data_IF_116094345475
#
_entry.id   IF_116094345475
#
_cell.length_a   1.000
_cell.length_b   1.000
_cell.length_c   1.000
_cell.angle_alpha   90.00
_cell.angle_beta   90.00
_cell.angle_gamma   90.00
#
_symmetry.space_group_name_H-M   'P 1'
#
loop_
_entity.id
_entity.type
_entity.pdbx_description
1 polymer ?
#
# COMPACT_ATOMS: atom_id res chain seq x y z
N UNK A 1 -16.15 16.88 17.45
CA UNK A 1 -15.45 17.57 16.99
C UNK A 1 -15.29 17.38 15.39
N UNK A 2 -16.10 18.48 14.29
CA UNK A 2 -16.20 18.37 13.40
C UNK A 2 -14.63 17.97 12.71
N UNK A 3 -14.40 16.93 12.19
CA UNK A 3 -12.92 16.55 11.53
C UNK A 3 -13.15 17.67 10.00
N UNK A 4 -12.77 18.60 10.05
CA UNK A 4 -12.42 18.89 8.91
C UNK A 4 -11.59 18.15 8.05
N UNK A 5 -12.69 17.87 6.96
CA UNK A 5 -11.90 16.76 5.95
C UNK A 5 -10.81 17.33 4.91
N UNK A 6 -9.44 16.58 5.18
CA UNK A 6 -8.67 16.97 4.37
C UNK A 6 -8.97 16.62 2.88
N UNK A 7 -8.04 17.64 1.88
CA UNK A 7 -8.07 17.39 0.54
C UNK A 7 -7.11 17.34 0.09
N UNK A 8 -5.70 17.71 0.74
CA UNK A 8 -4.13 17.21 0.40
C UNK A 8 -3.70 16.73 1.16
N UNK A 9 -2.16 16.02 1.23
CA UNK A 9 -1.43 15.47 1.65
C UNK A 9 -1.13 16.18 3.07
N UNK A 10 -1.07 17.28 2.67
CA UNK A 10 -0.34 18.14 3.77
C UNK A 10 -1.36 18.28 4.97
N UNK A 11 -2.70 18.53 4.67
CA UNK A 11 -4.13 18.78 5.77
C UNK A 11 -4.28 17.36 6.53
N UNK A 12 -3.91 16.17 5.73
CA UNK A 12 -3.96 15.25 6.90
C UNK A 12 -2.98 14.92 7.64
N UNK A 13 -1.85 15.41 7.48
CA UNK A 13 -0.79 15.07 9.05
C UNK A 13 0.79 15.72 8.23
N UNK A 14 1.46 15.48 9.31
CA UNK A 14 2.95 15.88 8.43
C UNK A 14 3.41 14.66 8.45
N UNK A 15 3.22 13.41 9.28
CA UNK A 15 3.98 12.02 8.05
C UNK A 15 3.50 11.97 6.57
N UNK A 16 4.49 10.78 6.38
CA UNK A 16 4.42 10.08 5.25
C UNK A 16 3.87 9.55 4.65
N UNK A 17 2.72 9.44 3.73
CA UNK A 17 1.95 8.07 3.47
C UNK A 17 2.34 7.80 2.34
N UNK A 18 2.95 6.51 1.51
CA UNK A 18 2.60 5.95 0.12
C UNK A 18 1.96 4.96 0.39
N UNK A 19 1.32 4.99 -0.77
CA UNK A 19 0.04 3.92 -1.09
C UNK A 19 0.73 3.54 -1.92
N UNK A 20 0.10 1.40 -1.80
CA UNK A 20 0.19 0.88 -3.21
C UNK A 20 -1.00 0.48 -4.00
N UNK A 21 -1.53 1.21 -4.66
CA UNK A 21 -2.85 0.97 -5.34
C UNK A 21 -2.30 -0.13 -6.45
N UNK A 22 -3.16 -1.39 -6.31
CA UNK A 22 -3.46 -1.91 -7.78
C UNK A 22 -4.13 -1.74 -8.54
N UNK A 23 -3.56 -1.73 -10.15
CA UNK A 23 -4.76 -1.16 -11.14
C UNK A 23 -5.65 -2.57 -11.22
N UNK A 24 -5.56 -3.38 -11.07
CA UNK A 24 -6.56 -4.55 -11.14
C UNK A 24 -5.92 -5.62 -10.16
N UNK A 25 -6.74 -6.12 -8.96
CA UNK A 25 -6.13 -7.45 -8.24
C UNK A 25 -5.30 -8.39 -9.17
N UNK A 26 -4.52 -8.91 -8.23
CA UNK A 26 -3.06 -9.60 -8.48
C UNK A 26 -2.06 -8.56 -9.38
N UNK A 27 -2.08 -7.63 -9.53
CA UNK A 27 -0.79 -6.65 -9.81
C UNK A 27 0.62 -6.36 -9.12
N UNK A 28 0.14 -7.58 -7.60
CA UNK A 28 1.06 -7.56 -6.30
C UNK A 28 1.25 -6.02 -6.03
N UNK A 29 0.58 -5.25 -5.62
CA UNK A 29 0.65 -4.35 -4.89
C UNK A 29 0.97 -4.29 -3.69
N UNK A 30 0.08 -5.32 -3.12
CA UNK A 30 0.45 -5.84 -1.57
C UNK A 30 1.45 -6.35 -1.54
N UNK A 31 2.06 -7.14 -2.23
CA UNK A 31 3.38 -7.85 -2.34
C UNK A 31 4.63 -6.77 -1.76
N UNK A 32 4.44 -5.85 -3.01
CA UNK A 32 5.58 -4.56 -3.03
C UNK A 32 5.71 -3.91 -1.67
N UNK A 33 3.81 -3.60 -1.64
CA UNK A 33 4.31 -2.57 0.09
C UNK A 33 4.90 -3.28 1.06
N UNK A 34 4.46 -4.73 1.56
CA UNK A 34 4.88 -5.03 2.66
C UNK A 34 6.17 -5.27 2.08
N UNK A 35 7.05 -5.09 1.13
CA UNK A 35 8.31 -5.49 1.03
C UNK A 35 9.47 -4.41 1.45
N UNK A 36 8.50 -3.42 0.58
CA UNK A 36 8.70 -1.47 1.16
C UNK A 36 8.89 -1.31 2.49
N UNK A 37 7.80 -1.95 3.29
CA UNK A 37 7.67 -1.61 4.75
C UNK A 37 8.56 -2.46 5.43
N UNK A 38 9.30 -3.69 5.22
CA UNK A 38 9.91 -4.41 5.66
C UNK A 38 11.50 -3.79 5.29
N UNK A 39 11.52 -2.93 4.32
CA UNK A 39 12.70 -2.23 4.14
C UNK A 39 12.87 -1.02 4.46
N UNK A 40 12.13 -0.30 4.29
CA UNK A 40 12.03 1.01 5.21
C UNK A 40 12.35 1.08 6.62
N UNK A 41 11.49 -0.34 7.33
CA UNK A 41 11.44 0.04 9.12
C UNK A 41 13.25 0.38 9.51
N UNK A 42 13.94 -0.67 8.32
CA UNK A 42 15.30 -0.66 8.93
C UNK A 42 16.56 0.68 9.13
N UNK A 43 15.50 1.80 8.51
CA UNK A 43 15.96 2.94 8.40
C UNK A 43 15.37 4.51 8.82
N UNK A 44 13.63 3.85 9.26
CA UNK A 44 12.55 5.13 9.40
C UNK A 44 11.39 4.32 10.47
N UNK A 45 11.43 4.97 11.18
CA UNK A 45 10.37 4.30 12.35
C UNK A 45 9.17 4.67 10.64
N UNK A 46 8.64 3.24 10.79
CA UNK A 46 7.49 2.63 9.47
C UNK A 46 6.39 2.10 10.52
N UNK A 47 4.93 2.60 9.70
CA UNK A 47 4.15 1.54 10.24
C UNK A 47 3.74 1.31 8.63
N UNK A 48 3.04 -0.20 8.12
CA UNK A 48 2.70 -0.77 7.51
C UNK A 48 0.91 -0.79 8.02
N UNK A 49 0.15 0.29 7.07
CA UNK A 49 -1.56 -0.42 7.02
C UNK A 49 -2.46 -0.75 5.92
N UNK A 50 -3.33 -2.00 6.22
CA UNK A 50 -4.05 -3.09 5.52
C UNK A 50 -5.58 -2.03 5.29
N UNK A 51 -5.84 -1.80 5.04
CA UNK A 51 -6.86 -0.84 3.84
C UNK A 51 -7.16 -1.69 2.99
N UNK A 52 -7.06 -3.30 2.44
CA UNK A 52 -7.42 -3.79 1.40
C UNK A 52 -8.39 -4.67 1.98
N UNK A 53 -9.76 -4.91 2.01
CA UNK A 53 -10.90 -5.90 2.14
C UNK A 53 -10.27 -7.33 2.30
N UNK A 54 -9.68 -7.61 1.31
CA UNK A 54 -8.82 -8.83 1.53
C UNK A 54 -8.03 -9.44 2.27
N UNK A 55 -7.82 -8.59 3.25
CA UNK A 55 -6.74 -8.62 4.02
C UNK A 55 -5.56 -9.31 3.73
N UNK A 56 -4.39 -8.68 2.99
CA UNK A 56 -3.43 -9.47 2.29
C UNK A 56 -2.24 -9.34 2.96
N UNK A 57 -1.90 -8.25 3.90
CA UNK A 57 -0.73 -8.39 4.65
C UNK A 57 -0.38 -9.17 5.13
N UNK A 58 -1.64 -9.76 6.05
CA UNK A 58 -0.96 -10.79 7.10
C UNK A 58 -0.32 -12.26 6.33
N UNK A 59 -0.61 -12.52 4.86
CA UNK A 59 -0.46 -13.68 4.38
C UNK A 59 1.35 -13.32 3.87
N UNK A 60 1.65 -11.83 4.08
CA UNK A 60 3.25 -11.48 3.30
C UNK A 60 4.27 -11.47 4.92
N UNK A 61 3.37 -10.95 5.87
CA UNK A 61 4.08 -10.70 6.99
C UNK A 61 3.85 -11.64 8.46
N UNK A 62 3.51 -13.50 8.37
CA UNK A 62 3.79 -14.27 9.00
C UNK A 62 2.34 -14.43 10.47
N UNK A 63 1.43 -13.11 10.02
CA UNK A 63 0.69 -13.08 11.20
C UNK A 63 0.15 -14.70 10.86
N UNK A 64 -0.38 -15.55 11.79
CA UNK A 64 -0.23 -16.95 11.56
C UNK A 64 -1.43 -17.93 11.48
N UNK A 65 -2.76 -16.90 12.41
CA UNK A 65 -4.33 -17.90 12.07
C UNK A 65 -5.44 -16.23 12.21
N UNK A 66 -6.45 -16.86 11.67
CA UNK A 66 -7.33 -15.08 12.14
C UNK A 66 -7.25 -15.17 14.05
N UNK A 67 -7.03 -16.32 14.81
CA UNK A 67 -6.46 -16.13 16.43
C UNK A 67 -5.56 -15.03 16.26
N UNK A 68 -4.21 -15.21 15.45
CA UNK A 68 -3.00 -14.46 15.82
C UNK A 68 -2.83 -13.20 16.03
N UNK A 69 -3.75 -12.51 15.07
CA UNK A 69 -3.86 -11.28 15.69
C UNK A 69 -5.01 -10.84 16.49
N UNK A 70 -4.48 -10.00 17.65
CA UNK A 70 -5.26 -9.50 18.33
C UNK A 70 -6.06 -8.43 18.35
N UNK A 71 -5.75 -7.36 17.10
CA UNK A 71 -6.27 -6.74 16.81
C UNK A 71 -6.46 -6.27 15.26
N UNK A 72 -7.42 -5.40 14.69
CA UNK A 72 -7.80 -5.55 13.31
C UNK A 72 -7.92 -3.82 12.99
N UNK A 73 -7.70 -3.71 12.01
CA UNK A 73 -7.92 -1.91 11.35
C UNK A 73 -9.54 -1.16 12.00
N UNK A 74 -10.41 -2.22 11.65
CA UNK A 74 -11.64 -1.79 12.39
C UNK A 74 -11.66 -1.58 13.54
N UNK A 75 -10.58 -1.72 14.62
CA UNK A 75 -10.15 -0.98 15.84
C UNK A 75 -10.37 0.65 15.81
N UNK A 76 -9.36 1.12 14.81
CA UNK A 76 -9.42 2.57 14.99
C UNK A 76 -10.85 3.06 15.01
N UNK A 77 -11.68 2.45 14.67
CA UNK A 77 -13.01 2.77 14.89
C UNK A 77 -12.89 3.28 16.49
N UNK A 78 -12.74 2.89 17.06
CA UNK A 78 -13.01 2.97 18.85
C UNK A 78 -12.14 4.07 19.25
N UNK A 79 -11.02 4.15 18.20
CA UNK A 79 -9.86 5.49 18.88
C UNK A 79 -10.26 6.92 18.69
N UNK A 80 -10.07 7.34 19.87
CA UNK A 80 -10.25 8.65 20.03
C UNK A 80 -9.55 10.08 19.67
N UNK A 81 -8.40 10.05 19.74
CA UNK A 81 -7.06 10.37 19.94
C UNK A 81 -6.33 9.81 18.81
N UNK A 82 -5.60 10.79 17.79
CA UNK A 82 -4.54 10.41 17.08
C UNK A 82 -3.57 9.63 17.58
N UNK A 83 -2.85 9.91 19.08
CA UNK A 83 -2.06 9.03 19.72
C UNK A 83 -2.36 7.71 19.98
N UNK A 84 -3.82 7.44 20.13
CA UNK A 84 -4.61 6.23 20.89
C UNK A 84 -4.42 5.05 19.14
N UNK A 85 -3.89 5.49 18.09
CA UNK A 85 -4.10 4.78 17.28
C UNK A 85 -3.39 3.47 16.86
N UNK A 86 -2.28 3.59 17.70
CA UNK A 86 -1.24 2.11 17.82
C UNK A 86 -1.93 1.29 18.54
N UNK A 87 -3.06 1.38 18.96
CA UNK A 87 -3.84 0.04 19.96
C UNK A 87 -4.68 -0.63 18.70
N UNK A 88 -4.42 -0.28 17.52
CA UNK A 88 -5.26 -1.26 16.73
C UNK A 88 -3.51 -1.64 15.81
N UNK A 89 -3.04 -1.55 16.47
CA UNK A 89 -1.73 -2.17 15.54
C UNK A 89 -0.93 -3.18 16.32
N UNK A 90 -0.05 -4.22 15.76
CA UNK A 90 0.39 -4.75 16.73
C UNK A 90 2.61 -4.84 16.05
N UNK A 91 3.29 -5.24 16.65
CA UNK A 91 4.92 -5.14 16.31
C UNK A 91 5.36 -6.45 15.79
N UNK A 92 5.67 -6.11 14.40
CA UNK A 92 6.22 -6.78 14.04
C UNK A 92 7.83 -7.02 14.27
N UNK A 93 7.99 -8.41 14.13
CA UNK A 93 9.78 -8.83 14.63
C UNK A 93 10.21 -7.80 13.68
N UNK A 94 10.28 -7.67 12.43
CA UNK A 94 11.37 -6.55 11.96
C UNK A 94 11.66 -5.04 12.61
N UNK A 95 10.94 -4.77 13.31
CA UNK A 95 10.81 -3.40 13.82
C UNK A 95 9.47 -2.40 13.04
N UNK A 96 8.55 -3.75 12.16
CA UNK A 96 7.82 -2.44 11.36
C UNK A 96 6.05 -2.65 12.14
N UNK A 97 5.75 -1.56 12.76
CA UNK A 97 4.51 -1.27 13.34
C UNK A 97 3.67 -2.27 12.04
N UNK A 98 2.71 -3.05 12.25
CA UNK A 98 1.43 -3.53 11.25
C UNK A 98 0.11 -3.25 11.68
N UNK A 99 -1.00 -2.15 10.98
CA UNK A 99 -2.53 -2.52 11.42
C UNK A 99 -3.09 -3.33 10.23
N UNK A 100 -2.91 -4.51 10.89
CA UNK A 100 -3.60 -5.49 10.33
C UNK A 100 -5.16 -5.53 9.72
N UNK A 101 -5.40 -6.53 8.36
CA UNK A 101 -6.42 -6.23 7.84
C UNK A 101 -8.17 -6.27 8.50
N UNK A 102 -9.10 -6.67 8.21
CA UNK A 102 -10.56 -7.19 9.12
C UNK A 102 -10.22 -8.36 10.09
N UNK A 103 -9.25 -9.27 9.17
CA UNK A 103 -9.10 -10.09 10.41
C UNK A 103 -9.16 -10.18 11.53
N UNK A 104 -9.71 -10.78 12.37
CA UNK A 104 -10.59 -11.96 12.70
C UNK A 104 -11.64 -11.84 11.78
N UNK A 105 -12.32 -10.44 12.56
CA UNK A 105 -14.26 -9.96 11.64
C UNK A 105 -13.57 -10.19 10.00
N UNK A 106 -13.25 -11.31 9.52
CA UNK A 106 -13.37 -11.04 7.81
C UNK A 106 -15.22 -10.66 7.10
N UNK A 107 -16.61 -11.17 7.88
CA UNK A 107 -17.43 -10.48 7.16
C UNK A 107 -17.68 -9.04 7.77
N UNK A 108 -16.85 -8.29 7.84
CA UNK A 108 -16.57 -6.98 8.34
C UNK A 108 -15.92 -6.11 7.48
N UNK A 109 -15.64 -7.06 6.18
CA UNK A 109 -14.77 -5.92 5.22
C UNK A 109 -14.79 -5.19 5.17
N UNK A 110 -16.68 -5.10 4.69
CA UNK A 110 -17.14 -3.65 3.63
C UNK A 110 -16.92 -2.61 5.18
N UNK A 111 -16.76 -2.47 5.99
CA UNK A 111 -16.42 -1.90 7.11
C UNK A 111 -14.96 -0.82 7.30
N UNK A 112 -14.39 -1.64 6.09
CA UNK A 112 -13.25 -0.56 5.80
C UNK A 112 -13.87 0.56 4.19
N UNK A 113 -14.41 1.04 4.80
CA UNK A 113 -15.05 2.24 3.88
C UNK A 113 -13.91 3.56 4.12
N UNK A 114 -14.95 4.90 3.74
CA UNK A 114 -13.86 6.08 3.34
C UNK A 114 -14.08 6.47 4.57
N UNK A 115 -14.57 6.43 5.68
CA UNK A 115 -14.56 6.96 6.91
C UNK A 115 -13.59 6.66 7.67
N UNK A 116 -13.32 5.36 7.57
CA UNK A 116 -12.43 4.52 8.19
C UNK A 116 -10.89 4.76 7.81
N UNK A 117 -10.83 5.13 6.29
CA UNK A 117 -9.49 4.75 5.41
C UNK A 117 -9.34 6.52 5.86
N UNK A 118 -10.05 7.22 5.99
CA UNK A 118 -9.73 9.08 6.52
C UNK A 118 -9.40 8.74 7.83
N UNK A 119 -9.85 8.26 8.37
CA UNK A 119 -9.46 8.59 10.43
C UNK A 119 -8.09 7.61 10.51
N UNK A 120 -8.11 6.23 9.49
CA UNK A 120 -6.49 5.86 9.53
C UNK A 120 -6.05 6.27 9.17
N UNK A 121 -5.81 7.34 7.66
CA UNK A 121 -4.88 7.88 7.35
C UNK A 121 -4.07 9.52 8.03
N UNK A 122 -5.28 10.36 8.63
CA UNK A 122 -5.69 11.50 9.04
C UNK A 122 -4.74 11.26 10.52
N UNK A 123 -5.03 10.20 10.96
CA UNK A 123 -4.31 9.64 12.84
C UNK A 123 -3.15 9.33 11.97
N UNK A 124 -2.83 8.52 11.50
CA UNK A 124 -1.50 7.83 11.06
C UNK A 124 -0.66 9.17 10.35
N UNK A 125 -0.71 9.91 9.49
CA UNK A 125 -0.02 11.09 9.34
C UNK A 125 0.36 12.21 10.17
N UNK A 126 -0.48 12.40 11.37
CA UNK A 126 -0.10 12.80 12.44
C UNK A 126 0.93 12.16 13.80
N UNK A 127 0.90 10.98 13.69
CA UNK A 127 1.49 10.41 14.58
C UNK A 127 2.82 9.17 13.93
N UNK A 128 2.72 8.30 12.66
CA UNK A 128 3.49 7.85 12.61
C UNK A 128 4.60 8.72 11.29
N UNK A 129 6.29 8.47 11.09
CA UNK A 129 7.08 9.10 10.37
C UNK A 129 6.60 8.84 9.14
N UNK A 130 6.09 7.73 8.88
CA UNK A 130 6.30 6.92 7.82
C UNK A 130 5.25 5.59 7.55
N UNK A 131 4.35 5.95 7.09
CA UNK A 131 3.19 4.93 6.41
C UNK A 131 3.52 4.27 5.32
N UNK A 132 2.89 2.95 5.12
CA UNK A 132 2.66 2.73 3.61
C UNK A 132 1.43 2.00 3.97
N UNK A 133 0.58 2.18 2.84
CA UNK A 133 -0.38 1.75 2.83
C UNK A 133 -1.33 1.15 1.72
N UNK A 134 -1.84 -0.35 1.57
CA UNK A 134 -1.91 -1.81 1.01
C UNK A 134 -3.20 -1.20 1.15
N UNK A 135 -4.02 -0.48 -0.17
CA UNK A 135 -5.26 -0.28 -0.59
C UNK A 135 -6.51 -1.72 -1.94
N UNK A 136 -7.02 -0.77 -2.00
CA UNK A 136 -7.90 -1.51 -2.93
C UNK A 136 -7.77 -1.34 -4.32
N UNK A 137 -8.56 -1.91 -5.25
CA UNK A 137 -8.10 -0.53 -6.25
C UNK A 137 -8.95 0.79 -6.20
N UNK A 138 -8.67 1.81 -7.14
CA UNK A 138 -9.18 3.11 -7.04
C UNK A 138 -10.54 3.43 -6.75
N UNK A 139 -11.45 2.81 -7.23
CA UNK A 139 -12.42 3.21 -7.20
C UNK A 139 -13.17 2.77 -5.34
N UNK A 140 -12.52 1.81 -4.46
CA UNK A 140 -12.86 1.86 -3.22
C UNK A 140 -11.64 2.45 -2.17
N UNK A 141 -10.59 2.76 -2.83
CA UNK A 141 -9.81 3.66 -2.38
C UNK A 141 -8.93 4.76 -2.22
N UNK A 142 -9.76 6.14 -3.41
CA UNK A 142 -9.43 7.03 -3.57
C UNK A 142 -9.02 7.74 -2.45
N UNK A 143 -9.78 8.18 -1.25
CA UNK A 143 -9.12 8.69 -0.48
C UNK A 143 -7.56 8.28 0.12
N UNK A 144 -7.21 7.35 0.46
CA UNK A 144 -6.06 7.01 0.61
C UNK A 144 -5.09 7.71 -0.40
N UNK A 145 -5.46 7.68 -1.66
CA UNK A 145 -4.53 7.94 -2.67
C UNK A 145 -4.68 9.26 -2.61
N UNK A 146 -5.46 10.11 -2.87
CA UNK A 146 -5.66 11.33 -2.57
C UNK A 146 -4.99 12.70 -1.23
N UNK A 147 -4.85 11.14 -0.54
CA UNK A 147 -4.29 11.81 1.09
C UNK A 147 -2.68 11.45 1.21
N UNK A 148 -2.60 10.46 0.08
CA UNK A 148 -0.62 10.13 -0.11
C UNK A 148 -0.17 11.07 -0.32
N UNK A 149 1.48 10.72 -0.01
CA UNK A 149 2.32 11.95 -0.22
C UNK A 149 3.16 11.19 -1.62
N UNK A 150 2.83 9.89 -2.15
CA UNK A 150 3.04 8.92 -3.20
C UNK A 150 2.15 8.33 -3.45
N UNK A 151 1.87 7.69 -4.24
CA UNK A 151 0.69 6.71 -4.86
C UNK A 151 1.35 6.02 -6.27
N UNK A 152 1.95 4.70 -5.64
CA UNK A 152 2.25 3.64 -6.35
C UNK A 152 1.30 3.00 -7.03
N UNK A 153 1.01 3.22 -8.15
CA UNK A 153 0.24 2.77 -8.73
C UNK A 153 0.90 1.40 -9.95
N UNK A 154 0.22 0.04 -9.15
CA UNK A 154 0.73 -0.92 -10.01
C UNK A 154 0.24 -1.25 -11.26
N UNK A 155 0.82 -1.90 -12.09
CA UNK A 155 0.21 -2.90 -12.77
C UNK A 155 0.93 -3.65 -13.29
N UNK A 156 0.15 -4.86 -13.93
CA UNK A 156 0.66 -5.82 -14.63
C UNK A 156 0.68 -5.71 -16.33
N UNK A 157 1.73 -6.91 -17.07
CA UNK A 157 1.45 -6.40 -18.15
C UNK A 157 0.34 -7.32 -19.02
N UNK A 158 -0.88 -7.21 -18.63
CA UNK A 158 -1.88 -7.90 -19.18
C UNK A 158 -3.02 -7.27 -19.43
N UNK A 159 -3.96 -7.73 -20.00
CA UNK A 159 -4.93 -6.91 -21.19
C UNK A 159 -6.20 -5.86 -19.81
N UNK A 160 -6.33 -6.81 -19.21
CA UNK A 160 -7.58 -6.54 -18.01
C UNK A 160 -6.80 -4.68 -17.21
N UNK A 161 -5.47 -4.44 -16.86
CA UNK A 161 -4.63 -4.41 -16.61
C UNK A 161 -4.12 -2.61 -17.58
N UNK A 162 -4.26 -3.21 -18.80
CA UNK A 162 -3.87 -2.19 -19.63
C UNK A 162 -5.16 -1.38 -20.40
N UNK A 163 -6.36 -1.90 -19.95
CA UNK A 163 -7.82 -1.45 -20.72
C UNK A 163 -8.03 -0.50 -19.24
N UNK A 164 -7.82 -0.88 -18.10
CA UNK A 164 -8.22 -0.25 -17.13
C UNK A 164 -7.16 1.02 -16.60
N UNK A 165 -6.31 1.70 -17.77
CA UNK A 165 -4.75 2.21 -17.13
C UNK A 165 -5.15 3.88 -17.28
N UNK A 166 -6.29 3.73 -18.11
CA UNK A 166 -6.05 5.09 -19.05
C UNK A 166 -7.56 5.80 -17.93
N UNK A 167 -8.32 4.88 -17.79
CA UNK A 167 -9.60 5.38 -16.81
C UNK A 167 -8.76 5.48 -14.96
N UNK A 168 -7.88 4.86 -14.81
CA UNK A 168 -7.23 4.95 -13.51
C UNK A 168 -6.20 6.13 -13.37
N UNK A 169 -5.78 6.29 -14.30
CA UNK A 169 -5.02 7.34 -14.12
C UNK A 169 -5.66 8.71 -14.01
N UNK A 170 -6.76 8.82 -15.07
CA UNK A 170 -7.55 10.06 -15.48
C UNK A 170 -8.24 10.14 -13.96
N UNK A 171 -8.31 9.81 -13.46
CA UNK A 171 -9.28 9.47 -12.07
C UNK A 171 -8.24 9.92 -11.43
N UNK A 172 -6.84 9.60 -10.89
CA UNK A 172 -5.76 10.08 -10.18
C UNK A 172 -5.42 11.73 -10.10
N UNK A 173 -5.41 11.81 -11.74
CA UNK A 173 -5.14 12.60 -11.99
C UNK A 173 -6.51 14.16 -11.06
N UNK A 174 -7.66 13.57 -11.84
CA UNK A 174 -8.21 14.69 -11.06
C UNK A 174 -8.44 14.67 -9.57
N UNK A 175 -7.99 13.92 -9.16
CA UNK A 175 -7.52 13.19 -7.28
C UNK A 175 -6.91 14.49 -6.67
N UNK A 176 -5.99 15.20 -8.13
CA UNK A 176 -4.47 16.18 -7.90
C UNK A 176 -3.46 14.97 -7.06
N UNK A 177 -3.37 13.74 -8.19
CA UNK A 177 -2.43 12.93 -7.67
C UNK A 177 -1.25 13.05 -8.99
N UNK A 178 -1.52 13.58 -9.89
CA UNK A 178 0.02 13.35 -11.20
C UNK A 178 1.25 13.94 -10.62
N UNK A 179 1.58 14.66 -10.20
CA UNK A 179 2.92 14.76 -9.34
C UNK A 179 3.61 14.23 -8.60
N UNK A 180 2.62 13.41 -7.57
CA UNK A 180 2.91 12.29 -6.73
C UNK A 180 2.30 11.06 -7.12
N UNK A 181 2.15 10.51 -8.91
CA UNK A 181 1.71 9.21 -8.77
C UNK A 181 3.18 8.69 -9.91
N UNK A 182 3.38 7.76 -9.09
CA UNK A 182 4.62 6.17 -9.76
C UNK A 182 3.93 5.16 -10.10
N UNK A 183 4.23 4.91 -11.32
CA UNK A 183 3.87 4.13 -12.40
C UNK A 183 4.68 2.72 -12.00
N UNK A 184 4.34 1.72 -11.52
CA UNK A 184 5.45 0.60 -11.62
C UNK A 184 4.56 -0.60 -12.10
N UNK A 185 5.53 -1.19 -13.35
CA UNK A 185 5.27 -2.11 -14.00
C UNK A 185 5.72 -3.16 -13.19
N UNK A 186 4.85 -4.43 -13.12
CA UNK A 186 5.50 -5.70 -12.25
C UNK A 186 4.93 -6.71 -12.59
N UNK A 187 6.07 -8.05 -12.48
CA UNK A 187 5.57 -8.94 -13.11
C UNK A 187 6.02 -9.47 -14.83
N UNK A 188 7.14 -8.22 -15.08
CA UNK A 188 7.29 -8.32 -16.51
C UNK A 188 8.11 -10.14 -16.95
N UNK A 189 7.75 -10.43 -17.84
CA UNK A 189 8.03 -11.65 -18.37
C UNK A 189 7.33 -13.04 -17.67
N UNK A 190 6.57 -12.57 -16.79
CA UNK A 190 5.26 -13.94 -16.35
C UNK A 190 5.02 -14.50 -17.37
N UNK A 191 4.89 -15.84 -17.76
CA UNK A 191 4.26 -16.56 -18.82
C UNK A 191 3.07 -16.17 -18.84
N UNK A 192 2.57 -16.13 -20.17
CA UNK A 192 1.33 -15.36 -20.53
C UNK A 192 0.68 -14.18 -20.01
N UNK A 193 1.93 -13.40 -19.86
CA UNK A 193 1.94 -12.04 -20.23
C UNK A 193 2.21 -11.55 -21.27
N UNK A 194 1.66 -9.94 -21.52
CA UNK A 194 2.29 -9.58 -22.81
C UNK A 194 3.79 -9.00 -22.78
N UNK A 195 4.17 -8.95 -24.32
CA UNK A 195 5.24 -8.79 -24.26
C UNK A 195 5.79 -7.40 -24.05
N UNK A 196 7.31 -7.54 -23.22
CA UNK A 196 7.62 -6.72 -22.06
C UNK A 196 8.00 -5.03 -23.03
N UNK A 197 8.35 -5.46 -23.92
CA UNK A 197 8.62 -3.92 -24.62
C UNK A 197 7.24 -3.44 -25.10
N UNK A 198 6.02 -4.16 -25.71
CA UNK A 198 5.10 -3.37 -25.69
C UNK A 198 4.79 -2.94 -24.33
N UNK A 199 4.17 -3.89 -23.38
CA UNK A 199 4.21 -3.06 -21.82
C UNK A 199 4.81 -1.49 -21.76
N UNK A 200 6.09 -1.89 -21.61
CA UNK A 200 6.82 -0.35 -20.97
C UNK A 200 6.18 0.27 -22.01
N UNK A 201 6.58 0.79 -23.27
CA UNK A 201 5.35 1.89 -24.55
C UNK A 201 4.38 2.38 -23.87
N UNK A 202 3.65 0.99 -23.44
CA UNK A 202 2.05 1.57 -23.34
C UNK A 202 2.06 2.34 -21.77
N UNK A 203 2.64 1.55 -21.06
CA UNK A 203 2.57 2.01 -19.47
C UNK A 203 3.13 3.34 -19.14
N UNK A 204 4.26 3.61 -19.80
CA UNK A 204 5.45 4.06 -19.55
C UNK A 204 6.14 4.50 -18.34
N UNK A 205 6.22 3.40 -17.68
CA UNK A 205 6.53 3.01 -16.02
C UNK A 205 7.41 3.71 -15.89
N UNK A 206 7.78 4.17 -14.59
CA UNK A 206 8.72 4.78 -13.69
C UNK A 206 9.80 3.65 -13.23
N UNK A 207 9.02 2.21 -12.98
CA UNK A 207 9.76 1.56 -12.17
C UNK A 207 9.45 0.11 -12.90
N UNK A 208 10.17 -1.03 -13.11
CA UNK A 208 10.16 -1.95 -13.64
C UNK A 208 10.71 -3.33 -12.98
N UNK A 209 9.61 -4.04 -12.36
CA UNK A 209 10.25 -5.21 -11.62
C UNK A 209 9.73 -6.34 -12.37
N UNK A 210 10.74 -7.29 -12.68
CA UNK A 210 10.61 -8.00 -13.22
C UNK A 210 9.68 -9.66 -12.43
N UNK A 211 9.23 -10.26 -13.11
CA UNK A 211 8.80 -11.29 -12.51
C UNK A 211 9.86 -12.66 -11.85
N UNK A 212 9.39 -12.73 -10.76
CA UNK A 212 10.27 -13.69 -9.70
C UNK A 212 10.19 -14.47 -8.95
N UNK A 213 9.70 -16.03 -9.30
CA UNK A 213 9.24 -16.97 -9.05
C UNK A 213 9.71 -17.29 -7.72
N UNK A 214 10.58 -16.78 -7.28
CA UNK A 214 10.67 -16.92 -5.57
C UNK A 214 9.34 -16.16 -4.54
N UNK A 215 9.21 -14.84 -5.39
CA UNK A 215 8.28 -14.06 -4.63
C UNK A 215 7.37 -14.99 -3.88
N UNK A 216 6.11 -15.69 -5.09
CA UNK A 216 5.46 -16.96 -4.42
C UNK A 216 5.78 -17.76 -3.40
N UNK A 217 6.75 -18.20 -3.87
CA UNK A 217 7.40 -19.61 -2.52
C UNK A 217 7.67 -18.59 -1.12
N UNK A 218 7.93 -17.85 -1.16
CA UNK A 218 8.41 -17.06 -0.20
C UNK A 218 6.81 -16.25 0.89
N UNK A 219 6.05 -15.92 -0.48
CA UNK A 219 4.59 -15.55 0.13
C UNK A 219 4.00 -16.54 1.12
N UNK A 220 3.99 -18.10 -0.11
CA UNK A 220 3.35 -19.15 0.85
C UNK A 220 3.76 -19.87 2.14
N UNK A 221 5.32 -19.29 2.25
CA UNK A 221 6.20 -19.18 3.29
C UNK A 221 6.04 -18.09 4.39
N UNK A 222 5.10 -17.05 4.19
CA UNK A 222 4.97 -16.29 4.79
C UNK A 222 5.86 -15.37 5.38
N UNK A 223 7.17 -15.59 4.68
CA UNK A 223 8.65 -14.89 5.04
C UNK A 223 9.23 -13.85 3.94
N UNK A 224 8.47 -13.02 3.19
CA UNK A 224 9.04 -11.95 2.45
C UNK A 224 10.30 -11.68 2.38
N UNK A 225 11.59 -11.67 1.69
CA UNK A 225 12.67 -11.57 1.73
C UNK A 225 12.91 -10.85 0.09
N UNK A 226 12.89 -9.81 -0.01
CA UNK A 226 13.39 -8.84 -1.18
C UNK A 226 14.69 -9.18 -1.84
N UNK A 227 14.86 -9.51 -3.17
CA UNK A 227 16.43 -9.63 -3.33
C UNK A 227 17.13 -8.55 -3.37
N UNK A 228 17.92 -8.46 -4.02
CA UNK A 228 19.25 -6.96 -3.36
C UNK A 228 18.51 -5.91 -4.75
N UNK A 229 18.20 -5.93 -6.12
CA UNK A 229 17.47 -5.77 -7.53
C UNK A 229 16.19 -4.91 -6.39
N UNK A 230 15.59 -5.56 -5.96
CA UNK A 230 13.96 -5.08 -6.22
C UNK A 230 14.34 -4.56 -4.20
N UNK A 231 15.12 -4.75 -3.80
CA UNK A 231 15.78 -3.79 -2.20
C UNK A 231 15.96 -2.36 -2.81
N UNK A 232 16.80 -1.91 -3.53
CA UNK A 232 17.37 -1.32 -4.08
C UNK A 232 16.03 -0.12 -4.64
N UNK A 233 15.61 -1.01 -5.62
CA UNK A 233 14.17 0.01 -6.40
C UNK A 233 13.50 0.50 -5.56
N UNK A 234 12.68 -0.10 -4.82
CA UNK A 234 12.10 -0.02 -3.76
C UNK A 234 12.24 1.13 -2.64
N UNK A 235 13.77 1.17 -2.46
CA UNK A 235 14.23 1.81 -1.38
C UNK A 235 14.36 2.89 -1.73
N UNK A 236 14.88 2.98 -2.94
CA UNK A 236 15.14 5.00 -3.71
C UNK A 236 13.66 4.99 -3.62
N UNK A 237 12.52 4.80 -3.94
CA UNK A 237 10.84 5.03 -3.83
C UNK A 237 11.16 6.01 -2.10
N UNK A 238 10.96 5.53 -1.52
CA UNK A 238 11.13 5.80 -0.34
C UNK A 238 12.00 7.26 0.34
N UNK A 239 13.15 7.05 -0.30
CA UNK A 239 13.99 8.00 -0.37
C UNK A 239 13.78 9.33 -1.22
N UNK A 240 13.20 8.95 -2.44
CA UNK A 240 12.76 10.26 -3.40
C UNK A 240 11.90 11.37 -2.15
N UNK A 241 10.76 10.49 -1.71
CA UNK A 241 9.41 11.08 -0.68
C UNK A 241 10.71 11.67 0.51
N UNK A 242 11.17 10.95 0.93
CA UNK A 242 11.37 11.79 2.06
C UNK A 242 12.33 12.87 1.90
N UNK A 243 12.86 13.27 0.70
CA UNK A 243 13.99 14.41 0.18
C UNK A 243 12.73 15.19 0.01
N UNK A 244 11.99 15.00 -0.53
CA UNK A 244 10.67 15.89 -0.62
C UNK A 244 9.57 16.65 0.48
N UNK A 245 9.71 16.00 1.31
CA UNK A 245 8.97 16.29 2.58
C UNK A 245 9.49 17.81 3.60
#
# INVERSE_FOLDING_TARGET
>A
MELTFPTTPREAGRGILISFLPLRAGAGAATLACMTGLIACNHYDTSIVDLNQDSKVRSYLGFQDLSASTVSILDINGVATPEGIFSASEQHHSGLKVFPGVSPRVLDASQIDTQLTLKAVTYLKKTSPLTIAVVNPLHSSWMAAMLSDMVCLVAKPDRPNMDAFRETTDFLNRLGCSDRLTIILNQTGYTGGLEVKGAINYYSPDMVIGYDKFIPEMSNRRVLEPNKKIRAELFSLVKEVIADA
#
